data_IF_949942985266
#
_entry.id   IF_949942985266
#
_cell.length_a   1.000
_cell.length_b   1.000
_cell.length_c   1.000
_cell.angle_alpha   90.00
_cell.angle_beta   90.00
_cell.angle_gamma   90.00
#
_symmetry.space_group_name_H-M   'P 1'
#
loop_
_entity.id
_entity.type
_entity.pdbx_description
1 polymer ?
#
# COMPACT_ATOMS: atom_id res chain seq x y z
N UNK A 1 -7.31 25.74 -24.28
CA UNK A 1 -7.51 23.95 -23.89
C UNK A 1 -7.74 23.37 -25.55
N UNK A 2 -7.23 22.71 -26.31
CA UNK A 2 -7.47 22.13 -27.45
C UNK A 2 -8.56 21.05 -27.12
N UNK A 3 -9.79 21.15 -28.02
CA UNK A 3 -10.98 19.93 -27.90
C UNK A 3 -10.16 18.93 -28.01
N UNK A 4 -9.97 18.42 -29.24
CA UNK A 4 -9.14 17.12 -29.40
C UNK A 4 -7.46 16.55 -27.53
N UNK A 5 -7.19 17.70 -27.96
CA UNK A 5 -6.08 17.16 -26.65
C UNK A 5 -7.06 17.14 -25.03
N UNK A 6 -7.96 17.50 -25.16
CA UNK A 6 -9.05 17.28 -23.83
C UNK A 6 -10.03 15.53 -23.89
N UNK A 7 -10.29 15.78 -25.54
CA UNK A 7 -10.86 14.05 -25.27
C UNK A 7 -9.24 12.88 -25.64
N UNK A 8 -8.23 13.17 -25.85
CA UNK A 8 -7.19 11.98 -25.81
C UNK A 8 -6.83 12.21 -24.46
N UNK A 9 -6.72 13.00 -23.44
CA UNK A 9 -6.59 13.37 -22.42
C UNK A 9 -7.45 12.45 -21.48
N UNK A 10 -8.55 12.64 -21.30
CA UNK A 10 -9.72 11.83 -20.89
C UNK A 10 -9.51 10.32 -21.43
N UNK A 11 -9.37 10.21 -22.59
CA UNK A 11 -9.54 8.85 -22.79
C UNK A 11 -8.46 7.96 -22.35
N UNK A 12 -6.99 8.14 -21.83
CA UNK A 12 -5.71 8.34 -21.20
C UNK A 12 -6.60 7.59 -20.04
N UNK A 13 -7.04 8.54 -19.01
CA UNK A 13 -7.77 8.61 -17.55
C UNK A 13 -8.18 6.87 -17.46
N UNK A 14 -9.41 6.68 -18.63
CA UNK A 14 -10.07 5.74 -18.57
C UNK A 14 -9.36 4.53 -18.32
N UNK A 15 -8.38 4.66 -19.76
CA UNK A 15 -7.18 3.44 -20.20
C UNK A 15 -6.55 2.98 -18.53
N UNK A 16 -6.38 3.73 -18.07
CA UNK A 16 -5.29 3.75 -17.10
C UNK A 16 -6.47 3.38 -15.29
N UNK A 17 -7.24 3.75 -15.47
CA UNK A 17 -8.41 3.60 -14.42
C UNK A 17 -8.69 1.62 -14.80
N UNK A 18 -9.08 1.60 -16.24
CA UNK A 18 -9.15 -0.04 -16.79
C UNK A 18 -7.86 -0.79 -16.52
N UNK A 19 -6.73 -0.17 -16.14
CA UNK A 19 -5.58 -0.87 -15.99
C UNK A 19 -5.59 -1.03 -14.59
N UNK A 20 -5.83 -0.50 -13.48
CA UNK A 20 -5.63 -0.60 -12.17
C UNK A 20 -6.69 -1.66 -12.05
N UNK A 21 -8.13 -1.75 -12.76
CA UNK A 21 -9.11 -2.45 -12.13
C UNK A 21 -8.59 -3.59 -12.72
N UNK A 22 -7.65 -4.37 -13.33
CA UNK A 22 -7.38 -5.26 -14.32
C UNK A 22 -6.49 -5.96 -12.78
N UNK A 23 -5.45 -4.96 -12.84
CA UNK A 23 -4.98 -5.59 -11.47
C UNK A 23 -5.61 -6.20 -10.60
N UNK A 24 -6.40 -5.36 -9.83
CA UNK A 24 -7.22 -5.85 -8.29
C UNK A 24 -8.19 -6.84 -9.08
N UNK A 25 -8.61 -7.35 -10.04
CA UNK A 25 -9.46 -8.64 -10.82
C UNK A 25 -8.34 -9.75 -10.55
N UNK A 26 -7.05 -9.20 -11.01
CA UNK A 26 -6.16 -10.43 -11.01
C UNK A 26 -5.79 -10.96 -9.11
N UNK A 27 -5.56 -9.74 -8.35
CA UNK A 27 -4.62 -10.37 -7.51
C UNK A 27 -6.26 -10.64 -6.80
N UNK A 28 -7.46 -10.01 -6.52
CA UNK A 28 -8.52 -10.80 -6.03
C UNK A 28 -8.63 -12.41 -6.56
N UNK A 29 -8.62 -12.80 -8.03
CA UNK A 29 -8.51 -14.09 -7.98
C UNK A 29 -7.50 -15.01 -7.51
N UNK A 30 -6.59 -14.04 -7.36
CA UNK A 30 -5.06 -14.98 -6.65
C UNK A 30 -5.62 -15.40 -5.17
N UNK A 31 -6.08 -14.33 -4.60
CA UNK A 31 -6.96 -14.71 -2.82
C UNK A 31 -7.71 -15.58 -3.51
N UNK A 32 -8.69 -15.56 -3.80
CA UNK A 32 -9.78 -16.72 -3.99
C UNK A 32 -9.30 -17.72 -4.41
N UNK A 33 -8.59 -17.95 -5.35
CA UNK A 33 -7.99 -19.48 -5.72
C UNK A 33 -7.01 -19.88 -5.11
N UNK A 34 -6.06 -18.95 -3.73
CA UNK A 34 -5.43 -19.65 -2.56
C UNK A 34 -3.99 -19.93 -3.86
N UNK A 35 -3.75 -19.57 -4.77
CA UNK A 35 -2.83 -19.86 -5.81
C UNK A 35 -1.77 -19.30 -5.38
N UNK A 36 -1.19 -18.38 -4.73
CA UNK A 36 0.04 -17.69 -4.17
C UNK A 36 -0.77 -17.15 -2.93
N UNK A 37 0.56 -16.83 -1.63
CA UNK A 37 0.51 -16.54 -0.79
C UNK A 37 0.17 -14.39 -0.87
N UNK A 38 -0.62 -14.21 -1.08
CA UNK A 38 -1.04 -12.62 -1.12
C UNK A 38 -1.69 -11.84 -0.19
N UNK A 39 -1.67 -11.79 0.95
CA UNK A 39 -2.02 -11.06 2.46
C UNK A 39 -1.43 -9.99 2.59
N UNK A 40 -2.37 -8.84 2.44
CA UNK A 40 -2.21 -7.57 1.88
C UNK A 40 -1.90 -6.96 3.48
N UNK A 41 -0.92 -6.15 3.46
CA UNK A 41 -0.68 -5.66 4.60
C UNK A 41 0.22 -5.85 6.10
N UNK A 42 0.12 -7.43 5.50
CA UNK A 42 0.94 -8.31 6.38
C UNK A 42 1.97 -7.98 6.92
N UNK A 43 3.22 -7.72 5.73
CA UNK A 43 4.33 -7.65 6.22
C UNK A 43 5.20 -5.96 6.90
N UNK A 44 3.82 -4.75 6.31
CA UNK A 44 3.50 -3.60 7.10
C UNK A 44 2.91 -3.44 7.92
N UNK A 45 3.17 -3.76 9.25
CA UNK A 45 2.80 -3.11 10.37
C UNK A 45 3.39 -1.39 10.55
N UNK A 46 2.60 -0.80 11.38
CA UNK A 46 2.85 -0.02 11.91
C UNK A 46 4.45 0.55 11.86
N UNK A 47 5.29 0.34 12.94
CA UNK A 47 6.31 0.40 12.81
C UNK A 47 7.60 0.32 11.68
N UNK A 48 6.93 -0.56 10.59
CA UNK A 48 7.60 -0.44 9.14
C UNK A 48 6.90 0.21 8.29
N UNK A 49 6.25 0.92 8.87
CA UNK A 49 5.27 2.03 7.78
C UNK A 49 6.26 3.35 8.44
N UNK A 50 6.34 3.27 9.50
CA UNK A 50 6.97 4.27 10.16
C UNK A 50 8.61 4.86 9.99
N UNK A 51 9.25 3.69 9.85
CA UNK A 51 10.47 3.57 9.27
C UNK A 51 10.92 4.01 8.25
N UNK A 52 9.78 3.18 6.57
CA UNK A 52 10.13 3.59 5.81
C UNK A 52 9.62 5.46 5.43
N UNK A 53 8.81 5.97 6.58
CA UNK A 53 8.64 7.50 6.40
C UNK A 53 9.60 7.75 6.64
N UNK A 54 10.20 7.80 7.80
CA UNK A 54 11.48 8.04 8.57
C UNK A 54 12.25 8.41 6.99
N UNK A 55 12.79 7.00 6.84
CA UNK A 55 13.83 7.33 5.37
C UNK A 55 13.59 8.30 4.78
N UNK A 56 12.33 8.50 4.26
CA UNK A 56 12.30 9.15 2.95
C UNK A 56 12.16 10.16 3.01
N UNK A 57 12.11 10.86 4.45
CA UNK A 57 11.99 12.24 5.09
C UNK A 57 13.60 12.45 4.99
N UNK A 58 14.52 11.40 5.95
CA UNK A 58 16.15 12.09 5.87
C UNK A 58 16.68 11.86 4.79
N UNK A 59 16.19 11.05 3.82
CA UNK A 59 16.73 11.08 2.40
C UNK A 59 16.06 12.01 1.36
N UNK A 60 15.37 13.12 1.95
CA UNK A 60 14.39 13.98 1.29
C UNK A 60 14.02 13.32 -0.10
N UNK A 61 13.80 11.47 -0.18
CA UNK A 61 12.87 11.59 -1.27
C UNK A 61 11.62 11.66 -1.80
N UNK A 62 10.81 11.85 -3.29
CA UNK A 62 9.66 12.09 -3.32
C UNK A 62 8.44 11.28 -2.12
N UNK A 63 7.54 12.02 -2.02
CA UNK A 63 6.45 11.37 -1.45
C UNK A 63 5.92 9.75 -1.91
N UNK A 64 6.09 9.72 -3.06
CA UNK A 64 5.86 8.28 -3.73
C UNK A 64 6.30 7.37 -3.76
N UNK A 65 7.77 7.62 -2.99
CA UNK A 65 8.93 6.76 -2.75
C UNK A 65 8.30 5.88 -1.82
N UNK A 66 7.55 6.59 -0.44
CA UNK A 66 7.59 5.69 0.61
C UNK A 66 6.41 4.64 0.35
N UNK A 67 5.09 5.09 -0.56
CA UNK A 67 4.24 3.99 -0.88
C UNK A 67 4.73 3.20 -1.87
N UNK A 68 5.58 3.19 -3.38
CA UNK A 68 6.04 2.12 -3.93
C UNK A 68 6.97 1.36 -2.99
N UNK A 69 8.05 1.55 -2.00
CA UNK A 69 8.36 0.88 -0.93
C UNK A 69 7.86 -0.24 -0.30
N UNK A 70 6.61 0.56 0.32
CA UNK A 70 5.59 -0.50 1.35
C UNK A 70 5.47 -1.47 0.24
N UNK A 71 4.52 -0.69 -0.92
CA UNK A 71 4.06 -2.05 -1.88
C UNK A 71 4.55 -3.63 -2.53
N UNK A 72 6.09 -2.95 -2.68
CA UNK A 72 7.48 -3.25 -3.09
C UNK A 72 7.75 -4.52 -2.23
N UNK A 73 8.11 -4.37 -0.59
CA UNK A 73 8.84 -4.78 0.27
C UNK A 73 6.97 -5.86 0.89
N UNK A 74 5.93 -5.68 0.68
CA UNK A 74 4.84 -6.47 1.31
C UNK A 74 4.56 -7.50 0.26
N UNK A 75 4.63 -7.40 -0.96
CA UNK A 75 4.34 -8.22 -2.06
C UNK A 75 6.00 -9.51 -2.36
N UNK A 76 7.38 -8.47 -2.00
CA UNK A 76 8.36 -9.43 -1.88
C UNK A 76 8.35 -10.67 -0.57
N UNK A 77 7.71 -9.67 0.55
CA UNK A 77 7.85 -10.30 1.81
C UNK A 77 6.59 -11.65 1.90
N UNK A 78 5.58 -11.67 1.10
CA UNK A 78 4.68 -12.86 0.91
C UNK A 78 5.23 -13.78 -0.48
N UNK A 79 5.52 -13.38 -1.16
CA UNK A 79 5.95 -14.04 -1.99
C UNK A 79 7.50 -14.69 -1.45
N UNK A 80 8.34 -14.24 -1.17
CA UNK A 80 9.59 -15.10 0.02
C UNK A 80 8.98 -16.12 0.77
N UNK A 81 8.26 -15.61 1.86
CA UNK A 81 7.52 -16.61 3.03
C UNK A 81 6.92 -17.75 2.03
N UNK A 82 6.53 -17.78 1.17
CA UNK A 82 5.49 -18.70 0.42
C UNK A 82 6.57 -19.60 -0.37
N UNK A 83 7.41 -18.92 -1.07
CA UNK A 83 8.53 -19.96 -1.38
C UNK A 83 9.70 -20.72 -0.14
N UNK A 84 9.59 -20.15 0.59
CA UNK A 84 10.36 -20.63 2.66
C UNK A 84 9.51 -21.66 2.78
N UNK A 85 8.34 -21.63 2.89
CA UNK A 85 7.26 -22.51 3.00
C UNK A 85 6.75 -23.84 2.27
N UNK A 86 6.58 -23.54 1.21
CA UNK A 86 6.83 -24.11 0.06
C UNK A 86 7.83 -25.33 -0.41
N UNK A 87 9.03 -24.99 0.29
CA UNK A 87 10.18 -25.20 0.27
C UNK A 87 10.23 -27.21 0.81
N UNK A 88 9.59 -27.22 1.76
CA UNK A 88 8.76 -28.18 3.11
C UNK A 88 7.52 -29.53 2.31
N UNK A 89 7.25 -29.03 1.12
CA UNK A 89 6.19 -29.42 0.42
C UNK A 89 4.77 -29.28 0.90
N UNK A 90 3.34 -30.03 0.45
CA UNK A 90 2.05 -29.15 0.49
C UNK A 90 1.44 -28.94 1.95
N UNK A 91 2.20 -29.61 2.87
CA UNK A 91 1.44 -29.50 4.50
C UNK A 91 2.69 -29.57 5.67
N UNK A 92 3.58 -28.25 5.83
CA UNK A 92 4.41 -28.02 6.27
C UNK A 92 3.67 -27.90 7.79
N UNK A 93 4.71 -28.29 8.98
CA UNK A 93 4.61 -28.06 10.26
C UNK A 93 4.70 -26.66 10.50
N UNK A 94 3.72 -26.53 12.24
CA UNK A 94 4.64 -25.02 12.42
C UNK A 94 5.74 -24.69 12.97
N UNK A 95 6.92 -25.87 12.98
CA UNK A 95 8.21 -25.52 13.21
C UNK A 95 9.03 -25.44 11.54
N UNK A 96 8.04 -25.69 10.40
CA UNK A 96 8.32 -25.12 9.16
C UNK A 96 8.60 -23.72 9.01
N UNK A 97 6.68 -23.47 9.34
CA UNK A 97 6.51 -21.66 9.79
C UNK A 97 7.44 -20.99 9.96
N UNK A 98 7.79 -21.13 11.51
CA UNK A 98 8.93 -20.60 12.17
C UNK A 98 10.18 -20.49 11.79
N UNK A 99 11.06 -21.50 11.18
CA UNK A 99 11.74 -21.27 10.78
C UNK A 99 12.01 -20.47 9.00
N UNK A 100 11.10 -20.59 8.53
CA UNK A 100 10.82 -19.47 7.31
C UNK A 100 10.47 -18.45 8.40
N UNK A 101 9.75 -17.19 9.48
CA UNK A 101 9.60 -16.54 9.79
C UNK A 101 10.73 -16.29 9.97
N UNK A 102 11.83 -17.03 10.93
CA UNK A 102 13.43 -16.37 11.45
C UNK A 102 14.25 -16.12 10.84
N UNK A 103 14.03 -16.93 9.18
CA UNK A 103 14.93 -16.87 8.33
C UNK A 103 14.47 -15.22 7.32
N UNK A 104 13.33 -14.98 7.54
CA UNK A 104 13.36 -13.57 7.09
C UNK A 104 13.06 -12.59 7.79
N UNK A 105 13.10 -13.18 9.16
CA UNK A 105 13.36 -11.57 10.54
C UNK A 105 14.98 -11.42 10.04
N UNK A 106 15.94 -11.86 10.16
CA UNK A 106 17.28 -11.79 10.34
C UNK A 106 17.44 -10.40 9.15
N UNK A 107 16.95 -10.99 7.78
CA UNK A 107 17.30 -9.98 6.69
C UNK A 107 16.09 -8.63 6.43
N UNK A 108 15.46 -8.56 7.01
CA UNK A 108 14.15 -8.13 7.01
C UNK A 108 14.44 -6.54 6.78
N UNK A 109 15.42 -5.99 7.69
CA UNK A 109 15.99 -4.68 6.88
C UNK A 109 16.49 -4.40 6.31
N UNK A 110 17.46 -5.16 5.64
CA UNK A 110 18.18 -5.28 4.68
C UNK A 110 17.08 -5.48 3.43
N UNK A 111 16.37 -5.96 3.43
CA UNK A 111 15.24 -6.24 2.70
C UNK A 111 14.04 -5.13 2.44
N UNK A 112 13.74 -4.29 3.71
CA UNK A 112 13.03 -2.91 3.43
C UNK A 112 13.98 -1.58 2.89
N UNK A 113 15.12 -1.49 3.51
CA UNK A 113 16.14 -0.45 2.73
C UNK A 113 16.26 -0.56 1.49
N UNK A 114 16.83 -1.86 0.99
CA UNK A 114 16.86 -2.59 -0.79
C UNK A 114 15.22 -2.21 -1.17
N UNK A 115 13.97 -2.09 -0.82
CA UNK A 115 12.92 -1.90 -1.52
C UNK A 115 13.07 -0.24 -1.27
N UNK A 116 13.24 0.35 -0.63
CA UNK A 116 13.24 2.06 -0.49
C UNK A 116 14.21 2.12 -1.95
N UNK A 117 15.24 1.80 -1.39
CA UNK A 117 16.21 1.83 -3.02
C UNK A 117 15.94 1.76 -4.21
N UNK A 118 15.06 0.72 -4.25
CA UNK A 118 14.49 0.19 -5.39
C UNK A 118 13.55 1.39 -5.81
N UNK A 119 12.41 1.53 -5.39
CA UNK A 119 11.57 2.24 -5.33
C UNK A 119 12.28 4.03 -5.52
N UNK A 120 13.34 4.20 -4.99
CA UNK A 120 14.04 5.76 -4.85
C UNK A 120 14.22 5.78 -6.50
N UNK A 121 15.31 4.51 -7.42
CA UNK A 121 15.63 4.48 -8.29
C UNK A 121 13.94 4.65 -9.44
N UNK A 122 13.29 4.07 -8.72
CA UNK A 122 12.03 3.84 -9.82
C UNK A 122 11.36 5.58 -10.47
N UNK A 123 11.14 6.32 -9.07
CA UNK A 123 10.54 7.33 -8.98
C UNK A 123 11.19 8.64 -9.66
N UNK A 124 12.91 8.40 -9.17
CA UNK A 124 13.26 9.54 -9.67
C UNK A 124 14.90 8.94 -9.96
N UNK A 125 15.11 8.68 -10.81
CA UNK A 125 16.96 7.39 -11.24
C UNK A 125 17.84 8.59 -11.02
N UNK A 126 17.58 9.91 -11.33
CA UNK A 126 19.23 10.79 -11.25
C UNK A 126 19.03 10.82 -9.33
N UNK A 127 17.98 10.99 -8.71
CA UNK A 127 18.40 10.66 -6.96
C UNK A 127 18.30 9.91 -6.04
N UNK A 128 17.68 8.15 -7.09
CA UNK A 128 17.54 7.19 -6.28
C UNK A 128 18.83 7.02 -5.19
N UNK A 129 18.73 6.10 -4.08
CA UNK A 129 19.45 5.82 -3.14
C UNK A 129 20.95 5.08 -3.40
N UNK A 130 22.23 5.55 -3.19
CA UNK A 130 23.27 4.42 -4.26
C UNK A 130 23.73 3.92 -2.89
N UNK A 131 24.59 2.91 -2.99
CA UNK A 131 25.11 2.15 -1.80
C UNK A 131 25.57 2.62 -0.87
N UNK A 132 25.93 3.69 -0.45
CA UNK A 132 26.47 4.33 0.70
C UNK A 132 25.36 5.36 1.22
N UNK A 133 24.69 5.27 0.82
CA UNK A 133 23.33 5.93 1.60
C UNK A 133 22.36 4.95 1.97
N UNK A 134 22.52 4.07 0.97
CA UNK A 134 21.95 2.43 1.76
C UNK A 134 22.26 2.15 2.87
N UNK A 135 23.74 1.85 3.11
CA UNK A 135 24.33 1.55 4.29
C UNK A 135 24.45 2.31 5.28
N UNK A 136 24.30 3.74 5.12
CA UNK A 136 23.91 4.56 6.10
C UNK A 136 22.35 4.52 6.72
N UNK A 137 21.61 4.45 5.72
CA UNK A 137 20.10 4.03 6.60
C UNK A 137 19.83 2.81 7.09
N UNK A 138 20.61 1.70 6.55
CA UNK A 138 21.03 0.42 7.95
C UNK A 138 21.13 0.86 8.90
N UNK A 139 22.25 1.40 9.13
CA UNK A 139 22.95 1.83 10.14
C UNK A 139 22.07 2.74 11.43
N UNK A 140 20.87 3.69 10.65
CA UNK A 140 20.13 4.44 11.47
C UNK A 140 19.10 3.66 11.79
N UNK A 141 18.63 2.14 11.20
CA UNK A 141 17.71 1.14 11.58
C UNK A 141 18.09 0.55 12.39
N UNK A 142 19.89 0.33 12.70
CA UNK A 142 20.35 -0.43 13.61
C UNK A 142 20.22 0.33 14.60
N UNK A 143 20.44 1.93 14.51
CA UNK A 143 21.09 2.26 16.43
C UNK A 143 19.81 2.22 17.27
N UNK A 144 18.68 2.05 16.78
CA UNK A 144 17.25 1.59 17.02
C UNK A 144 17.45 0.32 17.62
N UNK A 145 18.24 -0.53 17.44
CA UNK A 145 17.89 -2.16 17.33
C UNK A 145 19.40 -2.79 17.98
N UNK A 146 20.37 -1.70 18.38
CA UNK A 146 21.61 -2.00 19.04
C UNK A 146 22.34 -3.34 18.94
N UNK A 147 22.92 -3.33 16.97
CA UNK A 147 23.25 -4.57 16.28
C UNK A 147 24.54 -3.79 15.19
N UNK A 148 25.29 -4.17 15.58
CA UNK A 148 26.38 -3.90 14.57
C UNK A 148 26.77 -4.94 13.27
N UNK A 149 26.10 -4.87 12.15
CA UNK A 149 26.35 -5.88 11.08
C UNK A 149 26.88 -5.09 9.81
N UNK A 150 28.27 -5.85 9.41
CA UNK A 150 28.76 -5.35 8.20
C UNK A 150 28.04 -5.40 6.89
N UNK A 151 27.35 -4.36 5.73
CA UNK A 151 26.86 -4.29 5.08
C UNK A 151 27.46 -3.54 3.62
N UNK A 152 27.98 -4.85 2.91
CA UNK A 152 29.28 -4.86 1.85
C UNK A 152 28.15 -4.51 0.56
N UNK A 153 28.73 -3.79 -0.61
CA UNK A 153 28.18 -3.83 -1.58
C UNK A 153 27.78 -4.38 -2.16
N UNK A 154 28.00 -5.75 -2.46
CA UNK A 154 27.79 -7.13 -2.96
C UNK A 154 26.45 -7.44 -1.96
N UNK A 155 26.35 -7.79 -0.78
CA UNK A 155 25.05 -7.80 0.13
C UNK A 155 24.08 -7.50 -0.50
N UNK A 156 24.25 -5.59 -0.73
CA UNK A 156 23.23 -4.69 -0.98
C UNK A 156 22.67 -4.93 -2.57
N UNK A 157 23.70 -5.25 -3.45
CA UNK A 157 23.56 -5.94 -4.49
C UNK A 157 22.53 -6.69 -5.01
N UNK A 158 22.88 -7.97 -4.18
CA UNK A 158 22.17 -9.23 -3.91
C UNK A 158 21.04 -9.30 -3.01
N UNK A 159 20.70 -8.30 -2.25
CA UNK A 159 19.65 -8.29 -1.90
C UNK A 159 18.48 -7.46 -2.88
N UNK A 160 19.16 -6.49 -3.42
CA UNK A 160 18.13 -5.95 -4.24
C UNK A 160 17.89 -6.78 -5.30
N UNK A 161 18.90 -7.52 -6.10
CA UNK A 161 18.02 -8.44 -7.17
C UNK A 161 17.48 -9.40 -6.78
N UNK A 162 17.60 -9.79 -5.29
CA UNK A 162 16.85 -11.23 -4.76
C UNK A 162 14.97 -10.30 -4.90
N UNK A 163 15.39 -9.30 -4.43
CA UNK A 163 14.12 -8.52 -4.45
C UNK A 163 12.98 -8.03 -5.57
N UNK A 164 13.76 -7.98 -6.60
CA UNK A 164 13.24 -7.79 -8.03
C UNK A 164 13.04 -9.35 -8.80
N UNK A 165 13.98 -9.95 -8.58
CA UNK A 165 13.29 -11.79 -9.06
C UNK A 165 12.57 -12.20 -8.25
N UNK A 166 12.38 -11.74 -6.96
CA UNK A 166 10.97 -12.74 -6.59
C UNK A 166 9.57 -11.60 -6.89
N UNK A 167 9.58 -10.18 -7.20
CA UNK A 167 8.32 -10.15 -7.99
C UNK A 167 8.23 -9.86 -9.11
N UNK A 168 9.13 -10.91 -10.21
CA UNK A 168 8.86 -11.03 -11.36
C UNK A 168 9.60 -10.03 -12.00
N UNK A 169 10.28 -9.35 -11.70
CA UNK A 169 10.71 -7.81 -12.00
C UNK A 169 9.11 -6.59 -12.71
N UNK A 170 8.34 -6.85 -12.22
CA UNK A 170 7.25 -6.05 -12.62
C UNK A 170 7.52 -4.93 -11.45
N UNK A 171 8.14 -4.20 -11.90
CA UNK A 171 8.00 -2.88 -11.05
C UNK A 171 7.70 -1.08 -12.56
N UNK A 172 7.20 -0.75 -12.25
CA UNK A 172 7.02 -0.23 -10.85
C UNK A 172 5.30 -1.19 -10.62
N UNK A 173 5.23 -1.43 -9.30
CA UNK A 173 3.84 -1.72 -8.92
C UNK A 173 2.80 -0.82 -8.61
N UNK A 174 1.04 -0.73 -8.92
CA UNK A 174 0.33 0.30 -8.56
C UNK A 174 0.59 0.26 -7.45
N UNK A 175 0.25 1.75 -6.53
CA UNK A 175 0.20 2.26 -5.52
C UNK A 175 -0.91 2.74 -5.53
N UNK A 176 -1.46 3.22 -4.01
CA UNK A 176 -2.76 4.06 -3.65
C UNK A 176 -2.34 5.41 -4.18
N UNK A 177 -1.36 5.98 -4.25
CA UNK A 177 -1.02 7.36 -5.18
C UNK A 177 -1.80 7.30 -6.03
N UNK A 178 -0.99 6.13 -7.01
CA UNK A 178 -1.78 6.17 -8.53
C UNK A 178 -3.31 6.13 -8.47
N UNK A 179 -3.71 5.45 -7.89
CA UNK A 179 -5.02 5.22 -7.86
C UNK A 179 -5.83 6.76 -7.23
N UNK A 180 -5.35 7.53 -6.49
CA UNK A 180 -5.83 8.75 -6.41
C UNK A 180 -5.64 9.52 -7.14
N UNK A 181 -5.06 9.64 -7.95
CA UNK A 181 -4.47 10.76 -9.10
C UNK A 181 -5.30 9.82 -10.26
N UNK A 182 -5.88 8.78 -10.71
CA UNK A 182 -6.05 8.49 -11.74
C UNK A 182 -7.68 8.24 -11.42
N UNK A 183 -8.00 8.62 -9.91
CA UNK A 183 -9.43 9.16 -9.76
C UNK A 183 -10.35 10.55 -9.57
N UNK A 184 -8.53 11.52 -9.33
CA UNK A 184 -8.52 12.74 -8.91
C UNK A 184 -8.94 13.37 -10.71
N UNK A 185 -8.09 12.19 -11.39
CA UNK A 185 -8.82 13.23 -12.69
C UNK A 185 -9.79 13.07 -13.18
N UNK A 186 -10.61 11.89 -12.96
CA UNK A 186 -11.52 11.24 -14.03
C UNK A 186 -12.56 12.04 -13.18
N UNK A 187 -12.91 13.03 -11.99
CA UNK A 187 -13.40 13.46 -11.26
C UNK A 187 -13.65 15.08 -11.81
N UNK A 188 -12.04 15.42 -12.37
CA UNK A 188 -12.03 16.59 -12.55
C UNK A 188 -11.84 17.44 -11.00
N UNK A 189 -10.83 17.18 -9.80
CA UNK A 189 -10.95 17.41 -8.89
C UNK A 189 -9.02 17.57 -8.34
N UNK A 190 -8.21 17.99 -9.37
CA UNK A 190 -7.22 18.09 -9.15
C UNK A 190 -6.98 20.20 -9.38
N UNK A 191 -8.31 20.99 -9.53
CA UNK A 191 -8.00 22.26 -9.44
C UNK A 191 -8.55 22.73 -7.96
N UNK A 192 -9.17 21.80 -6.86
CA UNK A 192 -9.85 21.87 -6.00
C UNK A 192 -8.14 22.55 -5.05
N UNK A 193 -8.56 23.53 -4.34
CA UNK A 193 -6.89 24.02 -3.22
C UNK A 193 -6.90 23.29 -2.03
N UNK A 194 -5.78 22.53 -2.35
CA UNK A 194 -5.59 21.93 -1.14
C UNK A 194 -6.01 20.30 -0.88
N UNK A 195 -6.55 19.69 -1.89
CA UNK A 195 -7.18 18.25 -1.95
C UNK A 195 -6.45 17.90 -2.10
N UNK A 196 -4.94 17.78 -3.28
CA UNK A 196 -3.61 16.59 -3.07
C UNK A 196 -2.91 16.33 -1.53
N UNK A 197 -2.91 17.84 -1.31
CA UNK A 197 -1.89 17.75 -0.06
C UNK A 197 -2.83 16.86 1.38
N UNK A 198 -4.09 17.70 1.63
CA UNK A 198 -4.89 16.69 2.47
C UNK A 198 -5.37 15.45 2.02
N UNK A 199 -5.60 14.82 0.65
CA UNK A 199 -5.39 13.54 0.70
C UNK A 199 -4.38 12.27 1.01
N UNK A 200 -3.06 13.21 0.81
CA UNK A 200 -1.73 12.24 1.25
C UNK A 200 -1.61 12.62 2.44
N UNK A 201 -2.01 13.47 3.15
CA UNK A 201 -1.93 13.58 4.47
C UNK A 201 -3.14 12.22 5.41
N UNK A 202 -3.97 12.37 4.49
CA UNK A 202 -5.26 11.41 4.86
C UNK A 202 -4.31 9.64 4.71
N UNK A 203 -3.70 9.41 3.65
CA UNK A 203 -3.00 8.59 2.99
C UNK A 203 -2.12 8.05 3.97
N UNK A 204 -1.28 8.91 4.69
CA UNK A 204 -0.35 8.84 5.54
C UNK A 204 -0.82 7.61 6.96
N UNK A 205 -2.28 8.87 7.66
CA UNK A 205 -2.74 7.86 8.54
C UNK A 205 -3.48 6.49 8.32
N UNK A 206 -3.64 6.58 7.09
CA UNK A 206 -4.49 5.53 6.94
C UNK A 206 -3.52 4.26 6.25
N UNK A 207 -2.39 4.04 6.25
CA UNK A 207 -0.98 3.46 6.40
C UNK A 207 -0.45 2.99 7.84
N UNK A 208 -0.35 4.07 8.39
CA UNK A 208 -0.19 4.01 9.85
C UNK A 208 -1.00 3.20 10.48
N UNK A 209 -2.73 3.23 10.36
CA UNK A 209 -3.82 2.82 11.27
C UNK A 209 -4.28 1.79 10.32
N UNK A 210 -3.75 1.23 9.68
CA UNK A 210 -4.42 0.00 8.51
C UNK A 210 -4.66 -1.20 9.10
N UNK A 211 -4.15 -1.81 10.25
CA UNK A 211 -4.69 -2.90 11.11
C UNK A 211 -6.27 -2.34 12.12
N UNK A 212 -6.55 -1.29 12.31
CA UNK A 212 -7.33 -0.74 13.22
C UNK A 212 -7.93 -0.43 12.06
N UNK A 213 -7.86 0.22 10.81
CA UNK A 213 -9.00 0.70 9.94
C UNK A 213 -9.62 -0.83 9.18
N UNK A 214 -9.10 -1.41 9.06
CA UNK A 214 -9.64 -3.12 8.31
C UNK A 214 -10.10 -3.63 9.49
N UNK A 215 -9.46 -3.87 10.84
CA UNK A 215 -10.33 -4.82 11.62
C UNK A 215 -11.93 -3.61 11.73
N UNK A 216 -11.92 -2.60 12.25
CA UNK A 216 -12.98 -1.98 12.77
C UNK A 216 -13.94 -1.73 11.32
N UNK A 217 -13.57 -1.62 9.98
CA UNK A 217 -14.48 -1.41 8.91
C UNK A 217 -15.35 -3.29 8.61
N UNK A 218 -14.49 -4.24 8.75
CA UNK A 218 -15.17 -5.21 9.09
C UNK A 218 -15.55 -5.28 9.80
N UNK A 219 -16.00 -4.91 11.47
CA UNK A 219 -16.58 -5.35 12.42
C UNK A 219 -18.18 -4.43 11.93
N UNK A 220 -17.95 -3.04 11.42
CA UNK A 220 -19.17 -2.44 10.76
C UNK A 220 -19.72 -2.98 10.05
N UNK A 221 -19.46 -3.53 8.74
CA UNK A 221 -20.28 -4.25 7.63
C UNK A 221 -20.81 -5.70 8.10
N UNK A 222 -19.94 -6.65 8.77
CA UNK A 222 -20.40 -7.56 9.28
C UNK A 222 -20.98 -7.84 10.52
N UNK A 223 -20.53 -7.01 11.60
CA UNK A 223 -21.31 -7.54 13.10
C UNK A 223 -20.58 -8.00 13.86
N UNK A 224 -19.32 -8.85 13.28
CA UNK A 224 -18.31 -9.88 13.61
C UNK A 224 -16.88 -9.57 12.87
N UNK A 225 -15.91 -9.87 13.18
CA UNK A 225 -14.89 -10.61 12.97
C UNK A 225 -14.51 -11.52 12.34
N UNK A 226 -14.33 -12.01 10.82
CA UNK A 226 -13.68 -13.18 10.53
C UNK A 226 -13.52 -14.07 10.92
N UNK A 227 -14.32 -14.70 10.94
CA UNK A 227 -13.87 -16.54 11.62
C UNK A 227 -13.84 -18.00 10.50
N UNK A 228 -14.99 -17.55 9.45
CA UNK A 228 -14.31 -18.74 8.49
C UNK A 228 -13.71 -18.40 7.36
N UNK A 229 -13.55 -19.42 6.52
CA UNK A 229 -12.24 -19.61 5.83
C UNK A 229 -12.71 -18.18 4.26
N UNK A 230 -14.04 -18.34 4.07
CA UNK A 230 -14.64 -17.35 3.31
C UNK A 230 -14.50 -16.11 3.59
N UNK A 231 -14.92 -15.93 4.92
CA UNK A 231 -15.01 -14.28 5.61
C UNK A 231 -13.69 -13.74 5.42
N UNK A 232 -12.58 -14.54 5.83
CA UNK A 232 -11.32 -14.12 5.63
C UNK A 232 -10.52 -13.73 4.25
N UNK A 233 -10.83 -14.77 3.39
CA UNK A 233 -10.76 -14.22 1.94
C UNK A 233 -11.67 -12.73 1.36
N UNK A 234 -12.36 -12.69 1.79
CA UNK A 234 -13.51 -11.37 1.14
C UNK A 234 -12.38 -10.36 1.87
N UNK A 235 -12.40 -10.52 3.34
CA UNK A 235 -11.62 -9.36 4.00
C UNK A 235 -10.00 -9.28 3.92
N UNK A 236 -9.32 -10.17 3.11
CA UNK A 236 -8.13 -10.02 1.72
C UNK A 236 -8.61 -9.32 0.65
N UNK A 237 -9.60 -9.68 0.35
CA UNK A 237 -9.40 -9.31 -1.10
C UNK A 237 -10.26 -7.64 -1.05
N UNK A 238 -10.67 -7.37 0.18
CA UNK A 238 -11.13 -5.73 -0.10
C UNK A 238 -10.07 -5.10 0.52
N UNK A 239 -8.89 -5.50 1.22
CA UNK A 239 -8.00 -4.72 2.21
C UNK A 239 -6.57 -4.57 0.46
N UNK A 240 -6.70 -5.84 -0.12
CA UNK A 240 -5.99 -5.17 -1.56
C UNK A 240 -6.79 -4.36 -2.40
N UNK A 241 -7.92 -3.52 -2.16
CA UNK A 241 -8.66 -2.89 -3.49
C UNK A 241 -7.74 -1.84 -2.88
N UNK A 242 -7.33 -0.99 -3.56
CA UNK A 242 -6.79 -0.02 -3.51
C UNK A 242 -7.55 1.07 -3.98
N UNK A 243 -8.38 1.09 -4.70
CA UNK A 243 -9.11 1.58 -5.53
C UNK A 243 -10.44 2.23 -4.51
N UNK A 244 -10.56 0.65 -3.45
CA UNK A 244 -12.05 1.27 -2.93
C UNK A 244 -11.32 2.26 -1.60
N UNK A 245 -9.95 1.75 -1.38
CA UNK A 245 -9.37 2.91 -0.52
C UNK A 245 -9.10 4.16 -0.88
N UNK A 246 -8.89 4.21 -1.98
CA UNK A 246 -8.49 5.65 -2.85
C UNK A 246 -9.94 6.50 -2.81
N UNK A 247 -10.93 6.09 -3.32
CA UNK A 247 -12.17 6.60 -3.21
C UNK A 247 -12.66 6.83 -1.51
N UNK A 248 -12.58 6.17 -0.54
CA UNK A 248 -13.17 6.58 0.44
C UNK A 248 -11.93 7.78 0.78
N UNK A 249 -10.70 7.85 0.85
CA UNK A 249 -9.85 9.19 1.05
C UNK A 249 -10.47 9.90 0.07
N UNK A 250 -10.56 9.98 -0.57
CA UNK A 250 -10.96 11.30 -1.56
C UNK A 250 -12.53 11.21 -1.38
N UNK A 251 -13.08 10.65 -0.77
CA UNK A 251 -14.37 11.03 -0.13
C UNK A 251 -14.52 11.75 1.23
N UNK A 252 -13.88 11.02 1.72
CA UNK A 252 -13.08 11.95 3.13
C UNK A 252 -12.29 13.19 2.93
N UNK A 253 -11.84 13.55 2.01
CA UNK A 253 -10.84 14.32 1.44
C UNK A 253 -11.98 15.72 1.53
N UNK A 254 -12.73 15.17 0.50
CA UNK A 254 -14.02 16.02 0.15
C UNK A 254 -14.97 17.00 1.89
N UNK A 255 -15.26 16.21 2.96
CA UNK A 255 -15.99 16.14 3.77
C UNK A 255 -14.48 17.22 4.44
N UNK A 256 -13.55 17.05 5.00
CA UNK A 256 -12.93 17.79 5.90
C UNK A 256 -12.74 18.97 4.81
N UNK A 257 -12.64 19.44 3.80
CA UNK A 257 -12.65 20.21 3.08
C UNK A 257 -13.69 21.39 3.28
N UNK A 258 -14.88 20.74 3.91
CA UNK A 258 -16.00 21.18 3.83
C UNK A 258 -17.05 21.62 2.82
N UNK A 259 -16.76 20.92 1.57
CA UNK A 259 -17.55 21.00 0.28
C UNK A 259 -19.37 20.89 0.44
N UNK A 260 -19.73 21.74 -0.39
CA UNK A 260 -21.37 21.39 0.34
C UNK A 260 -21.63 19.61 -0.58
N UNK A 261 -22.93 19.88 0.26
CA UNK A 261 -23.70 18.29 0.29
C UNK A 261 -23.40 17.87 -1.10
N UNK A 262 -24.12 18.61 -2.52
CA UNK A 262 -24.08 18.45 -3.59
C UNK A 262 -22.83 18.06 -4.46
N UNK A 263 -21.98 17.86 -4.17
CA UNK A 263 -20.37 17.76 -4.64
C UNK A 263 -20.65 16.85 -4.07
N UNK A 264 -20.33 16.60 -2.84
CA UNK A 264 -20.23 15.21 -2.09
C UNK A 264 -21.12 14.16 -2.49
N UNK A 265 -22.24 14.14 -2.77
CA UNK A 265 -23.09 13.35 -3.22
C UNK A 265 -22.98 12.64 -5.00
N UNK A 266 -22.86 14.26 -5.71
CA UNK A 266 -22.34 13.81 -6.97
C UNK A 266 -21.14 12.82 -7.07
N UNK A 267 -20.27 13.32 -6.06
CA UNK A 267 -18.33 12.59 -6.40
C UNK A 267 -18.82 11.25 -5.67
N UNK A 268 -19.68 10.94 -4.64
CA UNK A 268 -19.75 9.50 -4.32
C UNK A 268 -20.49 8.79 -5.59
N UNK A 269 -21.18 9.08 -6.02
CA UNK A 269 -22.26 8.12 -7.28
C UNK A 269 -21.04 8.04 -8.45
N UNK A 270 -20.29 9.42 -8.93
CA UNK A 270 -19.54 9.15 -9.76
C UNK A 270 -18.07 8.06 -9.04
N UNK A 271 -17.45 7.97 -8.14
CA UNK A 271 -16.62 7.00 -7.69
C UNK A 271 -16.99 5.41 -7.93
N UNK A 272 -18.44 5.73 -7.19
CA UNK A 272 -19.29 4.17 -7.17
C UNK A 272 -19.23 3.62 -8.79
N UNK A 273 -19.67 4.44 -9.54
CA UNK A 273 -19.27 4.00 -10.96
C UNK A 273 -17.74 3.39 -11.61
N UNK A 274 -17.13 4.72 -10.59
CA UNK A 274 -15.37 4.11 -11.62
C UNK A 274 -14.72 3.01 -11.11
N UNK A 275 -15.13 3.00 -9.36
CA UNK A 275 -14.53 2.04 -8.65
C UNK A 275 -14.82 0.06 -8.47
N UNK A 276 -16.81 0.80 -9.15
CA UNK A 276 -17.76 -1.13 -9.11
C UNK A 276 -17.53 -1.38 -7.51
N UNK A 277 -17.91 -0.32 -6.36
CA UNK A 277 -18.35 -0.36 -5.19
C UNK A 277 -19.54 0.06 -5.24
N UNK A 278 -20.23 -0.11 -4.00
CA UNK A 278 -21.69 0.60 -3.43
C UNK A 278 -21.15 1.74 -3.12
N UNK A 279 -22.36 3.23 -3.38
CA UNK A 279 -22.06 3.81 -2.34
C UNK A 279 -22.09 4.20 -0.79
N UNK A 280 -23.02 3.17 -0.46
CA UNK A 280 -22.83 2.87 1.24
C UNK A 280 -21.46 2.38 1.70
N UNK A 281 -20.92 2.11 1.10
CA UNK A 281 -19.38 1.28 1.46
C UNK A 281 -18.94 2.18 0.90
N UNK A 282 -18.40 2.78 0.12
CA UNK A 282 -17.29 3.95 -0.04
C UNK A 282 -17.71 4.82 0.99
N UNK A 283 -19.41 5.56 1.53
CA UNK A 283 -19.21 6.15 2.86
C UNK A 283 -19.24 5.76 4.07
N UNK A 284 -19.17 4.12 3.83
CA UNK A 284 -18.61 3.44 5.28
C UNK A 284 -17.21 3.66 5.46
N UNK A 285 -16.27 3.44 4.39
CA UNK A 285 -14.48 3.43 4.59
C UNK A 285 -14.50 5.00 4.95
N UNK A 286 -14.85 5.67 4.08
CA UNK A 286 -14.65 7.32 4.45
C UNK A 286 -15.03 8.04 5.70
N UNK A 287 -16.00 7.21 6.62
CA UNK A 287 -16.02 7.55 7.85
C UNK A 287 -15.35 6.61 9.03
N UNK A 288 -14.82 5.49 8.53
CA UNK A 288 -13.62 5.00 9.02
C UNK A 288 -12.49 5.96 8.77
N UNK A 289 -12.25 6.25 7.90
CA UNK A 289 -10.59 7.06 7.62
C UNK A 289 -11.13 8.54 8.48
N UNK A 290 -12.43 8.82 8.72
CA UNK A 290 -12.81 10.09 9.82
C UNK A 290 -11.98 9.60 10.72
N UNK A 291 -13.09 8.59 11.35
CA UNK A 291 -12.61 8.11 12.85
C UNK A 291 -11.41 7.89 13.42
N UNK A 292 -10.10 7.42 11.96
CA UNK A 292 -8.86 7.41 12.57
C UNK A 292 -8.73 8.80 12.71
N UNK A 293 -8.82 9.80 12.08
CA UNK A 293 -8.29 11.54 12.46
C UNK A 293 -8.12 11.63 13.21
N UNK A 294 -9.94 11.89 13.66
CA UNK A 294 -10.56 12.11 15.56
C UNK A 294 -9.74 11.33 16.39
N UNK A 295 -9.07 10.70 16.15
CA UNK A 295 -8.66 9.53 17.26
C UNK A 295 -7.28 9.34 16.79
N UNK A 296 -6.11 10.69 17.25
CA UNK A 296 -4.61 10.36 17.43
C UNK A 296 -4.15 9.45 18.58
N UNK A 297 -5.00 8.89 20.12
CA UNK A 297 -4.65 8.63 21.64
C UNK A 297 -5.47 7.48 22.15
N UNK A 298 -6.44 6.51 20.97
CA UNK A 298 -6.70 5.16 21.43
C UNK A 298 -6.32 4.09 20.52
N UNK A 299 -4.98 3.71 20.97
CA UNK A 299 -4.84 2.33 20.09
C UNK A 299 -5.26 0.97 21.13
N UNK A 300 -6.58 0.92 21.05
CA UNK A 300 -6.71 -1.27 21.45
C UNK A 300 -5.68 -1.15 20.70
N UNK A 301 -4.89 -2.31 21.70
CA UNK A 301 -4.17 -3.52 21.59
C UNK A 301 -5.11 -4.82 20.82
N UNK A 302 -5.13 -5.11 19.72
CA UNK A 302 -5.64 -6.12 19.09
C UNK A 302 -4.40 -7.57 19.25
#
# INVERSE_FOLDING_TARGET
MNFEAKIHSDSMVYDWLKHIQQIHKRDEAIIKNGSKFLVPFVAIPMPVVNIVFMIVKKFHLSFKTKYLALCIYDKFMCNHFWELFMEHGNNPKFEEYKHASDRMSKLSRLRLMSCIQLASKMDCHSRGLGISQVIYGLQLMESVANLENEYTPNIILNSEFKILKAIDFKIPIVTSVDSIEVLLAALNLYEMPNFYETAMMILDLTYLQHLQLYCELQFMVTGTIAKTKAEKLNVMTMESDMLFMSAGIILCTLFILNSNSTVLENTKKKLSKLVKVEESDISSMAQMVLSIIDLPDKIPKC
#
